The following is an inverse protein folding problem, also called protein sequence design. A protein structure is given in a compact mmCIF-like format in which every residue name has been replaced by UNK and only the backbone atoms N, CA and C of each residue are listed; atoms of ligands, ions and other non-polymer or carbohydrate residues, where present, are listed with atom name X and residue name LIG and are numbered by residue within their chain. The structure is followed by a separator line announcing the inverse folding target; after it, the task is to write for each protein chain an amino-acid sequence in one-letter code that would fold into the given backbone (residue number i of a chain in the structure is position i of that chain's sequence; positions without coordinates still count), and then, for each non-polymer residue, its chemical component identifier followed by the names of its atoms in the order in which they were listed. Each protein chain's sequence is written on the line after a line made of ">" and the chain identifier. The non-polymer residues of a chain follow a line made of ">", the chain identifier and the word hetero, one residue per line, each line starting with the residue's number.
data_IF_766018115005
#
_entry.id   IF_766018115005
#
_cell.length_a   1.000
_cell.length_b   1.000
_cell.length_c   1.000
_cell.angle_alpha   90.00
_cell.angle_beta   90.00
_cell.angle_gamma   90.00
#
_symmetry.space_group_name_H-M   'P 1'
#
loop_
_entity.id
_entity.type
_entity.pdbx_description
1 polymer ?
#
# COMPACT_ATOMS: atom_id res chain seq x y z
N UNK A 1 -4.92 -30.46 -32.55
CA UNK A 1 -5.72 -29.05 -31.91
C UNK A 1 -4.72 -28.58 -30.77
N UNK A 2 -4.54 -27.29 -31.74
CA UNK A 2 -3.89 -26.17 -30.67
C UNK A 2 -4.36 -26.04 -29.42
N UNK A 3 -2.88 -25.96 -27.77
CA UNK A 3 -3.63 -26.30 -26.95
C UNK A 3 -3.91 -24.74 -26.41
N UNK A 4 -4.87 -24.48 -26.37
CA UNK A 4 -5.67 -23.21 -25.38
C UNK A 4 -4.97 -23.08 -24.68
N UNK A 5 -3.86 -22.37 -24.73
CA UNK A 5 -2.48 -22.06 -23.14
C UNK A 5 -3.28 -20.49 -23.28
N UNK A 6 -2.57 -19.58 -21.65
CA UNK A 6 -3.26 -18.18 -21.47
C UNK A 6 -2.73 -18.13 -20.47
N UNK A 7 -1.75 -16.92 -20.63
CA UNK A 7 -1.31 -15.89 -19.50
C UNK A 7 -2.05 -14.96 -19.08
N UNK A 8 -2.26 -14.54 -17.75
CA UNK A 8 -3.05 -13.35 -16.93
C UNK A 8 -1.52 -12.82 -16.17
N UNK A 9 -1.81 -11.41 -16.86
CA UNK A 9 -0.56 -10.17 -16.33
C UNK A 9 -1.80 -9.00 -15.87
N UNK A 10 -0.90 -8.77 -14.94
CA UNK A 10 -1.63 -6.78 -14.44
C UNK A 10 -1.30 -5.72 -15.06
N UNK A 11 0.47 -5.96 -15.33
CA UNK A 11 0.88 -5.22 -16.37
C UNK A 11 1.37 -5.75 -17.91
N UNK A 12 1.77 -5.30 -18.86
CA UNK A 12 2.46 -5.91 -20.37
C UNK A 12 3.57 -5.94 -19.89
N UNK A 13 4.20 -7.45 -20.10
CA UNK A 13 5.31 -7.88 -20.02
C UNK A 13 6.43 -7.31 -20.80
N UNK A 14 7.45 -6.97 -20.51
CA UNK A 14 8.31 -6.66 -21.53
C UNK A 14 8.36 -7.85 -22.42
N UNK A 15 9.37 -7.44 -23.85
CA UNK A 15 9.21 -8.45 -24.89
C UNK A 15 10.48 -9.19 -24.73
N UNK A 16 11.48 -9.07 -24.15
CA UNK A 16 12.68 -9.73 -23.79
C UNK A 16 12.17 -10.60 -22.57
N UNK A 17 11.30 -10.27 -21.31
CA UNK A 17 10.55 -11.44 -21.15
C UNK A 17 9.32 -12.61 -21.23
N UNK A 18 8.59 -11.90 -22.42
CA UNK A 18 7.43 -12.64 -23.17
C UNK A 18 8.78 -13.59 -24.18
N UNK A 19 9.88 -13.32 -24.57
CA UNK A 19 10.18 -14.35 -25.31
C UNK A 19 10.87 -15.47 -24.50
N UNK A 20 11.24 -15.00 -23.11
CA UNK A 20 12.05 -15.68 -22.28
C UNK A 20 11.17 -16.88 -21.62
N UNK A 21 9.63 -16.51 -21.59
CA UNK A 21 8.61 -17.13 -21.20
C UNK A 21 8.25 -18.04 -21.90
N UNK A 22 7.80 -17.84 -23.33
CA UNK A 22 7.56 -18.80 -24.42
C UNK A 22 8.23 -19.66 -24.52
N UNK A 23 9.89 -19.20 -24.61
CA UNK A 23 11.17 -20.53 -24.62
C UNK A 23 10.88 -22.09 -23.59
N UNK A 24 10.72 -20.88 -22.41
CA UNK A 24 10.45 -21.87 -21.15
C UNK A 24 9.20 -23.05 -21.34
N UNK A 25 8.06 -22.38 -22.02
CA UNK A 25 6.62 -23.01 -21.85
C UNK A 25 6.77 -24.02 -23.02
N UNK A 26 7.19 -23.57 -24.13
CA UNK A 26 7.09 -24.19 -25.28
C UNK A 26 6.20 -23.73 -26.49
N UNK A 27 5.44 -23.10 -25.83
CA UNK A 27 4.39 -22.23 -26.89
C UNK A 27 4.18 -20.92 -26.70
N UNK A 28 3.26 -20.07 -27.51
CA UNK A 28 2.94 -18.71 -27.38
C UNK A 28 1.13 -18.89 -26.75
N UNK A 29 1.64 -18.49 -25.37
CA UNK A 29 0.62 -18.17 -24.85
C UNK A 29 -0.39 -17.30 -24.98
N UNK A 30 -1.88 -17.12 -25.26
CA UNK A 30 -2.59 -15.92 -25.41
C UNK A 30 -2.72 -15.05 -23.75
N UNK A 31 -2.14 -13.40 -24.25
CA UNK A 31 -2.48 -12.64 -22.80
C UNK A 31 -3.64 -12.47 -22.47
N UNK A 32 -4.19 -12.23 -21.37
CA UNK A 32 -5.55 -12.08 -20.61
C UNK A 32 -4.63 -10.68 -19.67
N UNK A 33 -5.09 -9.27 -20.18
CA UNK A 33 -5.06 -8.14 -19.02
C UNK A 33 -5.81 -7.83 -18.46
N UNK A 34 -5.38 -8.25 -16.88
CA UNK A 34 -6.02 -7.77 -15.57
C UNK A 34 -7.08 -6.41 -15.81
N UNK A 35 -6.43 -5.37 -16.56
CA UNK A 35 -6.93 -4.05 -17.14
C UNK A 35 -8.21 -3.89 -17.57
N UNK A 36 -8.49 -5.37 -18.70
CA UNK A 36 -9.21 -5.28 -19.65
C UNK A 36 -10.50 -6.13 -18.96
N UNK A 37 -9.84 -7.20 -18.18
CA UNK A 37 -10.87 -7.86 -17.52
C UNK A 37 -11.28 -7.31 -16.12
N UNK A 38 -11.18 -6.80 -15.57
CA UNK A 38 -11.58 -5.58 -14.87
C UNK A 38 -12.80 -4.59 -15.25
N UNK A 39 -13.00 -4.53 -17.06
CA UNK A 39 -14.10 -3.56 -17.45
C UNK A 39 -14.95 -4.39 -17.67
N UNK A 40 -15.04 -5.28 -17.54
CA UNK A 40 -16.10 -6.78 -17.53
C UNK A 40 -17.07 -6.64 -16.29
N UNK A 41 -18.11 -6.66 -16.14
CA UNK A 41 -18.75 -7.06 -15.19
C UNK A 41 -18.76 -7.87 -14.58
N UNK A 42 -18.66 -8.45 -13.58
CA UNK A 42 -18.01 -9.83 -12.68
C UNK A 42 -18.96 -11.21 -13.05
N UNK A 43 -20.22 -11.13 -13.72
CA UNK A 43 -20.94 -12.24 -14.35
C UNK A 43 -20.13 -12.88 -15.81
N UNK A 44 -19.96 -12.01 -16.29
CA UNK A 44 -19.11 -11.78 -17.95
C UNK A 44 -17.70 -11.86 -17.80
N UNK A 45 -17.34 -11.89 -16.55
CA UNK A 45 -15.63 -11.83 -16.24
C UNK A 45 -15.25 -13.49 -15.76
N UNK A 46 -16.69 -13.99 -15.00
CA UNK A 46 -16.25 -15.32 -15.13
C UNK A 46 -16.70 -16.31 -15.68
N UNK A 47 -17.68 -15.86 -16.50
CA UNK A 47 -18.19 -16.46 -17.60
C UNK A 47 -16.75 -16.83 -19.22
N UNK A 48 -16.52 -15.79 -18.86
CA UNK A 48 -14.96 -15.27 -20.35
C UNK A 48 -14.10 -16.48 -19.48
N UNK A 49 -13.70 -16.05 -18.12
CA UNK A 49 -12.61 -17.42 -17.32
C UNK A 49 -13.30 -18.75 -17.89
N UNK A 50 -14.38 -19.39 -17.18
CA UNK A 50 -14.96 -20.31 -17.56
C UNK A 50 -15.05 -21.02 -19.41
N UNK A 51 -14.87 -20.35 -19.96
CA UNK A 51 -15.31 -20.30 -21.31
C UNK A 51 -13.77 -20.76 -22.48
N UNK A 52 -12.79 -20.61 -21.57
CA UNK A 52 -11.31 -20.36 -22.46
C UNK A 52 -11.06 -21.80 -22.58
N UNK A 53 -11.43 -22.59 -22.37
CA UNK A 53 -10.91 -24.14 -22.56
C UNK A 53 -9.46 -24.59 -22.58
N UNK A 54 -9.34 -23.70 -21.37
CA UNK A 54 -7.88 -23.43 -21.28
C UNK A 54 -6.91 -25.09 -21.09
N UNK A 55 -5.79 -25.45 -21.27
CA UNK A 55 -4.82 -26.91 -20.80
C UNK A 55 -3.84 -25.86 -19.63
N UNK A 56 -3.20 -25.10 -20.12
CA UNK A 56 -2.38 -24.35 -19.54
C UNK A 56 -2.82 -22.72 -18.93
N UNK A 57 -2.74 -22.49 -17.64
CA UNK A 57 -2.78 -21.01 -17.31
C UNK A 57 -1.90 -20.50 -16.01
N UNK A 58 -1.45 -19.41 -16.88
CA UNK A 58 0.22 -18.95 -16.62
C UNK A 58 -0.20 -17.58 -15.81
N UNK A 59 0.60 -17.12 -14.32
CA UNK A 59 0.61 -16.06 -13.88
C UNK A 59 1.91 -16.01 -13.60
N UNK A 60 2.72 -15.17 -14.67
CA UNK A 60 3.76 -14.75 -15.28
C UNK A 60 4.19 -13.37 -13.84
N UNK A 61 5.04 -13.49 -13.29
CA UNK A 61 5.65 -12.34 -12.56
C UNK A 61 7.30 -11.57 -13.05
N UNK A 62 6.96 -10.89 -13.55
CA UNK A 62 8.78 -10.52 -14.32
C UNK A 62 9.76 -10.32 -13.01
N UNK A 63 9.29 -9.47 -12.38
CA UNK A 63 10.07 -8.86 -11.22
C UNK A 63 9.50 -9.36 -9.73
N UNK A 64 10.30 -9.29 -8.85
CA UNK A 64 10.17 -8.95 -7.47
C UNK A 64 9.24 -8.44 -6.59
N UNK A 65 9.18 -7.36 -7.41
CA UNK A 65 7.56 -6.45 -7.02
C UNK A 65 6.35 -6.69 -7.27
N UNK A 66 6.16 -7.92 -8.23
CA UNK A 66 5.28 -7.86 -9.34
C UNK A 66 4.39 -9.50 -8.23
N UNK A 67 5.28 -9.90 -7.27
CA UNK A 67 4.91 -10.95 -6.23
C UNK A 67 3.83 -10.56 -5.32
N UNK A 68 4.02 -9.43 -5.03
CA UNK A 68 2.90 -9.03 -4.09
C UNK A 68 1.20 -9.15 -4.71
N UNK A 69 0.94 -8.98 -6.41
CA UNK A 69 0.16 -9.55 -7.24
C UNK A 69 -0.47 -10.47 -7.41
N UNK A 70 0.23 -11.65 -7.15
CA UNK A 70 -0.04 -13.29 -7.32
C UNK A 70 -1.08 -13.51 -6.46
N UNK A 71 -1.52 -12.97 -5.10
CA UNK A 71 -2.78 -13.04 -4.67
C UNK A 71 -4.12 -12.65 -5.38
N UNK A 72 -3.71 -12.11 -5.75
CA UNK A 72 -4.85 -11.46 -6.84
C UNK A 72 -4.82 -12.35 -8.28
N UNK A 73 -3.45 -12.64 -9.15
CA UNK A 73 -3.65 -13.44 -10.03
C UNK A 73 -4.14 -15.09 -9.74
N UNK A 74 -3.76 -15.46 -8.63
CA UNK A 74 -4.63 -16.82 -7.90
C UNK A 74 -5.74 -16.61 -7.60
N UNK A 75 -6.32 -15.22 -7.57
CA UNK A 75 -7.79 -15.47 -7.07
C UNK A 75 -8.40 -15.29 -8.12
N UNK A 76 -7.97 -14.64 -9.26
CA UNK A 76 -8.92 -14.62 -10.71
C UNK A 76 -8.74 -15.74 -11.70
N UNK A 77 -7.40 -16.61 -11.08
CA UNK A 77 -7.22 -18.01 -11.85
C UNK A 77 -8.14 -18.98 -11.13
N UNK A 78 -8.51 -18.97 -10.26
CA UNK A 78 -9.90 -19.66 -9.16
C UNK A 78 -10.74 -19.68 -9.83
N UNK A 79 -11.42 -18.64 -10.91
CA UNK A 79 -12.36 -19.33 -12.01
C UNK A 79 -12.39 -19.57 -13.17
N UNK A 80 -10.81 -20.07 -13.37
CA UNK A 80 -10.60 -20.47 -14.86
C UNK A 80 -10.90 -21.83 -14.73
N UNK A 81 -11.57 -22.44 -16.32
CA UNK A 81 -11.62 -23.51 -16.86
C UNK A 81 -10.39 -24.13 -17.08
N UNK A 82 -9.09 -24.47 -16.27
CA UNK A 82 -7.73 -24.00 -16.64
C UNK A 82 -7.75 -25.60 -16.59
N UNK A 83 -7.12 -26.74 -16.68
CA UNK A 83 -6.10 -28.35 -16.45
C UNK A 83 -5.41 -27.86 -15.23
N UNK A 84 -4.80 -27.16 -15.41
CA UNK A 84 -3.09 -26.35 -14.68
C UNK A 84 -3.12 -24.67 -14.38
N UNK A 85 -2.58 -24.62 -13.19
CA UNK A 85 -2.77 -22.82 -12.96
C UNK A 85 -1.06 -23.06 -12.28
N UNK A 86 -0.26 -22.05 -13.15
CA UNK A 86 1.21 -22.13 -12.65
C UNK A 86 1.70 -20.89 -12.49
N UNK A 87 2.24 -20.36 -11.75
CA UNK A 87 2.70 -19.37 -10.94
C UNK A 87 4.27 -19.31 -11.78
N UNK A 88 4.72 -18.27 -12.08
CA UNK A 88 6.25 -18.28 -13.15
C UNK A 88 6.53 -16.79 -12.33
N UNK A 89 7.79 -17.54 -11.89
CA UNK A 89 8.66 -16.17 -10.86
C UNK A 89 10.02 -15.37 -11.95
N UNK A 90 10.39 -14.78 -11.79
CA UNK A 90 11.35 -13.61 -12.34
C UNK A 90 12.66 -14.68 -12.80
N UNK A 91 12.73 -15.77 -12.83
CA UNK A 91 13.78 -16.51 -12.87
C UNK A 91 13.72 -17.47 -13.92
N UNK A 92 11.83 -17.85 -14.17
CA UNK A 92 11.23 -18.42 -14.99
C UNK A 92 10.72 -19.92 -14.33
N UNK A 93 11.20 -20.02 -12.88
CA UNK A 93 10.79 -20.87 -12.12
C UNK A 93 9.00 -21.45 -11.99
N UNK A 94 8.84 -22.98 -12.47
CA UNK A 94 7.32 -22.83 -12.35
C UNK A 94 6.95 -23.29 -11.15
N UNK A 95 6.06 -23.11 -10.41
CA UNK A 95 5.19 -23.60 -9.63
C UNK A 95 3.57 -23.45 -9.82
N UNK A 96 3.38 -24.79 -10.09
CA UNK A 96 2.17 -25.54 -10.06
C UNK A 96 1.51 -24.82 -8.72
N UNK A 97 0.09 -24.47 -9.31
CA UNK A 97 -0.78 -23.70 -7.53
C UNK A 97 -2.26 -24.54 -8.14
N UNK A 98 -2.22 -25.22 -6.72
CA UNK A 98 -3.49 -25.94 -6.56
C UNK A 98 -5.33 -25.21 -6.82
N UNK A 99 -6.02 -25.83 -7.21
CA UNK A 99 -7.44 -25.07 -6.77
C UNK A 99 -7.52 -24.54 -5.83
N UNK A 100 -7.33 -25.32 -4.69
CA UNK A 100 -7.74 -25.60 -3.54
C UNK A 100 -6.68 -23.83 -3.29
N UNK A 101 -5.24 -23.23 -3.08
CA UNK A 101 -4.61 -22.73 -3.08
C UNK A 101 -5.42 -21.04 -3.69
N UNK A 102 -6.05 -21.08 -4.79
CA UNK A 102 -6.47 -20.63 -5.60
C UNK A 102 -7.66 -19.25 -4.98
N UNK A 103 -8.47 -20.65 -4.37
CA UNK A 103 -10.03 -20.25 -3.39
C UNK A 103 -9.64 -20.04 -2.35
N UNK A 104 -8.35 -20.06 -1.71
CA UNK A 104 -7.94 -19.60 -0.55
C UNK A 104 -7.34 -17.99 -0.56
N UNK A 105 -7.16 -18.38 -1.68
CA UNK A 105 -6.12 -16.63 -2.52
C UNK A 105 -7.31 -15.71 -2.56
N UNK A 106 -8.63 -16.56 -2.93
CA UNK A 106 -10.14 -15.31 -3.60
C UNK A 106 -10.58 -15.21 -2.06
N UNK A 107 -10.60 -16.22 -1.24
CA UNK A 107 -11.19 -16.00 -0.04
C UNK A 107 -10.82 -15.03 0.97
N UNK A 108 -9.42 -14.72 0.65
CA UNK A 108 -8.26 -13.95 1.05
C UNK A 108 -8.68 -12.25 1.12
N UNK A 109 -8.66 -11.86 -0.24
CA UNK A 109 -8.86 -11.33 -1.42
C UNK A 109 -10.53 -10.60 -1.04
N UNK A 110 -11.20 -10.91 -1.16
CA UNK A 110 -12.68 -10.89 -0.54
C UNK A 110 -13.13 -10.48 1.42
N UNK A 111 -12.12 -11.26 1.62
CA UNK A 111 -11.99 -10.85 3.04
C UNK A 111 -11.23 -9.15 3.32
N UNK A 112 -10.35 -9.35 2.87
CA UNK A 112 -9.30 -8.15 3.02
C UNK A 112 -10.06 -6.57 1.76
N UNK A 113 -10.74 -6.83 1.05
CA UNK A 113 -11.69 -5.55 0.23
C UNK A 113 -12.88 -5.45 0.80
N UNK A 114 -13.89 -6.51 2.03
CA UNK A 114 -14.94 -6.40 2.50
C UNK A 114 -14.27 -5.37 4.22
N UNK A 115 -12.66 -6.00 4.55
CA UNK A 115 -12.26 -5.38 5.70
C UNK A 115 -12.29 -3.39 5.70
N UNK A 116 -11.10 -3.21 4.40
CA UNK A 116 -10.96 -2.14 3.79
C UNK A 116 -12.02 -1.29 3.38
N UNK A 117 -13.31 -1.71 3.00
CA UNK A 117 -14.68 -0.84 2.74
C UNK A 117 -14.79 -0.66 4.33
N UNK A 118 -14.83 -1.16 5.19
CA UNK A 118 -15.59 -1.13 6.72
C UNK A 118 -14.65 0.09 7.82
N UNK A 119 -13.23 -0.18 7.08
CA UNK A 119 -12.19 0.50 7.48
C UNK A 119 -12.78 1.80 7.14
N UNK A 120 -12.46 2.28 5.73
CA UNK A 120 -12.93 3.17 4.57
C UNK A 120 -13.80 4.22 5.00
N UNK A 121 -15.27 3.35 5.59
CA UNK A 121 -16.17 4.04 6.04
C UNK A 121 -16.25 4.25 7.61
N UNK A 122 -15.54 3.79 8.28
CA UNK A 122 -14.95 4.15 9.36
C UNK A 122 -14.00 5.47 9.99
N UNK A 123 -12.57 5.12 9.22
CA UNK A 123 -12.56 6.54 8.49
C UNK A 123 -13.01 7.62 8.07
N UNK A 124 -14.05 7.60 7.18
CA UNK A 124 -14.59 9.21 7.05
C UNK A 124 -16.02 9.04 8.02
N UNK A 125 -16.12 8.30 8.89
CA UNK A 125 -16.92 9.22 10.27
C UNK A 125 -15.91 9.63 10.73
N UNK A 126 -14.64 9.15 11.06
CA UNK A 126 -13.35 9.97 11.93
C UNK A 126 -13.11 11.33 11.32
N UNK A 127 -13.11 11.02 10.32
CA UNK A 127 -12.69 12.61 9.28
C UNK A 127 -13.71 13.32 9.57
N UNK A 128 -14.48 13.07 9.59
CA UNK A 128 -16.13 14.09 9.92
C UNK A 128 -15.87 14.69 10.82
N UNK A 129 -15.57 13.60 11.80
CA UNK A 129 -15.69 14.31 13.47
C UNK A 129 -14.60 15.34 13.51
N UNK A 130 -13.22 14.92 13.09
CA UNK A 130 -12.07 15.40 13.42
C UNK A 130 -12.03 17.01 12.65
N UNK A 131 -12.59 17.03 11.29
CA UNK A 131 -12.80 18.21 10.45
C UNK A 131 -13.58 19.06 11.08
N UNK A 132 -14.64 18.57 11.67
CA UNK A 132 -15.37 19.33 13.29
C UNK A 132 -14.65 20.24 14.22
N UNK A 133 -13.76 19.07 14.94
CA UNK A 133 -13.02 19.63 16.04
C UNK A 133 -12.14 20.61 16.05
N UNK A 134 -11.49 21.55 16.87
CA UNK A 134 -10.03 21.63 16.73
C UNK A 134 -9.59 21.47 17.19
N UNK A 135 -8.11 22.00 16.54
CA UNK A 135 -6.76 21.47 17.19
C UNK A 135 -6.71 21.23 18.64
N UNK A 136 -6.18 20.20 18.91
CA UNK A 136 -5.88 20.22 20.32
C UNK A 136 -4.97 21.44 21.44
N UNK A 137 -4.98 22.41 22.20
CA UNK A 137 -3.72 22.64 23.12
C UNK A 137 -2.88 21.75 23.23
N UNK A 138 -1.23 21.87 22.95
CA UNK A 138 -0.78 21.48 23.49
C UNK A 138 0.88 22.07 23.76
N UNK A 139 1.53 21.60 24.86
CA UNK A 139 2.52 22.39 25.57
C UNK A 139 3.71 21.66 25.16
N UNK A 140 4.82 22.33 25.58
CA UNK A 140 6.41 21.94 24.86
C UNK A 140 6.95 20.79 25.93
N UNK A 141 7.04 19.65 25.65
CA UNK A 141 7.88 18.76 26.34
C UNK A 141 8.96 18.51 26.59
N UNK A 142 9.73 18.83 27.69
CA UNK A 142 11.05 18.44 28.41
C UNK A 142 11.94 17.27 27.82
N UNK A 143 11.12 16.10 27.27
CA UNK A 143 11.84 15.48 26.56
C UNK A 143 12.69 15.50 25.09
N UNK A 144 13.29 14.75 24.97
CA UNK A 144 14.19 14.61 23.56
C UNK A 144 13.52 13.45 22.59
N UNK A 145 12.30 12.43 23.16
CA UNK A 145 11.95 11.62 22.30
C UNK A 145 11.38 12.16 21.17
N UNK A 146 11.41 11.76 20.08
CA UNK A 146 10.69 11.83 18.65
C UNK A 146 9.59 10.98 18.31
N UNK A 147 8.83 10.58 18.00
CA UNK A 147 8.14 9.32 17.16
C UNK A 147 8.09 9.92 15.50
N UNK A 148 8.51 9.97 14.71
CA UNK A 148 9.11 9.98 13.11
C UNK A 148 7.83 9.11 12.75
N UNK A 149 6.79 9.34 11.46
CA UNK A 149 5.74 8.78 11.01
C UNK A 149 5.93 8.42 9.40
N UNK A 150 6.43 7.41 9.23
CA UNK A 150 6.35 6.93 7.54
C UNK A 150 5.77 5.66 7.14
N UNK A 151 4.25 6.18 7.68
CA UNK A 151 3.15 4.74 7.57
C UNK A 151 2.82 5.12 6.16
N UNK A 152 3.49 5.19 4.68
CA UNK A 152 3.32 4.94 3.37
C UNK A 152 2.96 3.91 2.86
N UNK A 153 2.05 2.89 2.23
CA UNK A 153 1.71 1.88 1.79
C UNK A 153 2.06 1.99 0.23
N UNK A 154 3.50 1.40 0.36
CA UNK A 154 3.94 1.20 -1.40
C UNK A 154 2.74 -0.21 -2.17
N UNK A 155 2.63 -0.24 -3.10
CA UNK A 155 2.28 -1.17 -4.12
C UNK A 155 2.98 -1.58 -5.11
N UNK A 156 4.37 -1.80 -4.56
CA UNK A 156 5.90 -3.10 -5.30
C UNK A 156 6.50 -1.83 -5.89
N UNK A 157 6.50 -0.55 -6.21
CA UNK A 157 7.51 0.50 -6.72
C UNK A 157 8.34 1.04 -5.46
N UNK A 158 9.46 0.93 -5.40
CA UNK A 158 10.63 1.49 -4.40
C UNK A 158 11.47 2.36 -5.25
N UNK A 159 10.88 3.38 -5.15
CA UNK A 159 12.56 4.57 -6.07
C UNK A 159 11.86 5.93 -6.00
N UNK A 160 12.68 6.84 -5.33
CA UNK A 160 12.59 7.95 -5.55
C UNK A 160 13.35 9.02 -4.29
N UNK A 161 13.21 10.36 -4.70
CA UNK A 161 13.93 11.24 -3.98
C UNK A 161 13.23 11.08 -2.28
N UNK A 162 12.57 10.49 -2.11
CA UNK A 162 12.06 10.70 -0.83
C UNK A 162 13.23 9.77 0.14
N UNK A 163 13.40 8.84 0.20
CA UNK A 163 14.15 7.98 0.80
C UNK A 163 15.66 8.52 1.06
N UNK A 164 16.35 9.48 0.24
CA UNK A 164 17.20 10.39 0.61
C UNK A 164 16.92 11.95 1.70
N UNK A 165 15.60 12.01 1.69
CA UNK A 165 14.79 13.09 1.90
C UNK A 165 14.27 12.81 3.31
N UNK A 166 13.73 11.37 3.87
CA UNK A 166 13.63 10.91 4.47
C UNK A 166 14.59 10.57 5.53
N UNK A 167 15.80 10.05 5.24
CA UNK A 167 16.83 9.53 5.98
C UNK A 167 17.30 11.61 6.44
N UNK A 168 17.39 11.88 5.19
CA UNK A 168 17.93 13.20 5.61
C UNK A 168 17.53 13.75 7.18
N UNK A 169 16.48 14.00 6.96
CA UNK A 169 15.24 14.65 8.34
C UNK A 169 15.84 13.63 9.81
N UNK A 170 15.80 12.63 9.11
CA UNK A 170 15.78 11.28 10.50
C UNK A 170 17.02 11.76 10.68
N UNK A 171 17.85 11.56 10.09
CA UNK A 171 19.50 11.71 10.52
C UNK A 171 19.46 12.80 10.99
N UNK A 172 18.96 14.16 10.90
CA UNK A 172 19.18 15.50 11.34
C UNK A 172 18.86 15.44 12.39
N UNK A 173 17.48 15.19 12.68
CA UNK A 173 17.05 14.99 14.23
C UNK A 173 17.72 14.16 15.21
N UNK A 174 18.70 12.53 14.72
CA UNK A 174 19.23 12.30 15.85
C UNK A 174 20.56 12.79 15.95
N UNK A 175 21.32 13.37 14.97
CA UNK A 175 22.15 14.24 15.23
C UNK A 175 22.11 15.82 15.64
N UNK A 176 20.86 16.20 16.29
CA UNK A 176 20.54 17.00 17.44
C UNK A 176 19.75 16.67 18.46
N UNK A 177 20.37 15.48 18.85
CA UNK A 177 20.10 14.71 20.09
C UNK A 177 19.12 14.39 20.89
N UNK A 178 17.94 14.50 19.80
CA UNK A 178 16.82 13.50 19.84
C UNK A 178 17.31 12.24 19.50
N UNK A 179 16.24 11.43 20.30
CA UNK A 179 16.11 10.01 20.50
C UNK A 179 14.95 9.93 19.87
N UNK A 180 15.01 9.18 18.16
CA UNK A 180 14.15 9.29 17.15
C UNK A 180 13.37 7.65 17.18
N UNK A 181 12.40 7.50 17.48
CA UNK A 181 11.92 5.97 17.08
C UNK A 181 10.68 6.72 15.88
N UNK A 182 11.96 5.74 14.38
CA UNK A 182 11.15 5.80 13.48
C UNK A 182 10.31 5.27 12.97
N UNK A 183 8.85 5.24 12.74
CA UNK A 183 8.45 4.17 12.17
C UNK A 183 7.96 4.31 10.55
N UNK A 184 8.41 2.84 10.13
CA UNK A 184 8.36 2.33 8.86
C UNK A 184 7.51 1.61 8.60
N UNK A 185 7.29 1.58 7.08
CA UNK A 185 6.61 -0.49 6.79
C UNK A 185 8.34 -0.98 6.37
N UNK A 186 9.24 -0.18 5.61
CA UNK A 186 10.59 -0.76 5.21
C UNK A 186 11.75 -0.30 5.88
N UNK A 187 13.12 -0.64 5.94
CA UNK A 187 14.04 -0.43 5.92
C UNK A 187 14.84 0.19 5.13
N UNK A 188 14.93 1.86 6.03
CA UNK A 188 15.53 2.59 4.79
C UNK A 188 17.07 2.81 5.03
N UNK A 189 17.86 2.07 3.97
CA UNK A 189 19.36 1.79 4.01
C UNK A 189 20.26 3.53 4.41
N UNK A 190 19.95 4.65 3.94
CA UNK A 190 20.47 6.16 4.64
C UNK A 190 20.06 5.92 6.11
N UNK A 191 19.20 5.58 6.66
CA UNK A 191 19.00 5.96 8.47
C UNK A 191 20.07 5.39 9.09
N UNK A 192 20.81 6.19 9.61
CA UNK A 192 21.85 6.07 10.66
C UNK A 192 21.63 4.94 11.43
N UNK A 193 22.24 3.52 11.30
CA UNK A 193 21.74 2.23 12.70
C UNK A 193 21.45 2.41 13.87
N UNK A 194 21.94 3.76 14.12
CA UNK A 194 21.81 4.56 15.65
C UNK A 194 20.63 4.75 15.84
N UNK A 195 19.41 5.10 15.17
CA UNK A 195 18.06 5.76 14.95
C UNK A 195 17.44 3.92 14.98
N UNK A 196 16.53 3.91 16.55
CA UNK A 196 15.92 2.78 16.47
C UNK A 196 14.46 3.40 15.64
N UNK A 197 14.17 1.75 14.59
CA UNK A 197 13.02 1.56 13.22
C UNK A 197 12.43 0.95 13.97
N UNK A 198 10.59 1.12 14.28
CA UNK A 198 9.83 0.44 14.43
C UNK A 198 9.37 -0.20 12.98
N UNK A 199 9.12 -1.30 12.86
CA UNK A 199 8.24 -1.35 11.74
C UNK A 199 7.05 -1.89 11.79
N UNK A 200 6.72 -1.12 10.76
CA UNK A 200 4.80 -1.21 10.62
C UNK A 200 4.48 -2.35 9.93
N UNK A 201 3.62 -3.31 9.81
CA UNK A 201 2.73 -4.70 9.13
C UNK A 201 2.19 -4.00 8.72
N UNK A 202 2.22 -3.95 7.24
CA UNK A 202 0.59 -3.91 6.54
C UNK A 202 0.07 -4.95 5.99
N UNK A 203 -1.57 -5.24 5.77
CA UNK A 203 -1.92 -6.11 5.84
C UNK A 203 -1.27 -7.16 5.09
N UNK A 204 -1.83 -8.31 5.28
CA UNK A 204 -1.12 -10.04 3.98
C UNK A 204 -1.78 -9.78 3.05
N UNK A 205 -2.75 -8.93 2.52
CA UNK A 205 -3.98 -9.76 1.96
C UNK A 205 -4.60 -8.27 1.18
N UNK A 206 -4.18 -7.70 0.01
CA UNK A 206 -4.73 -6.29 -0.20
C UNK A 206 -5.90 -6.29 -1.00
N UNK A 207 -7.15 -6.11 -0.63
CA UNK A 207 -8.73 -6.11 -1.21
C UNK A 207 -8.58 -5.18 -2.66
N UNK A 208 -10.25 -4.77 -2.91
CA UNK A 208 -10.47 -4.26 -4.21
C UNK A 208 -11.05 -3.30 -3.65
N UNK A 209 -11.56 -2.05 -4.02
CA UNK A 209 -10.49 -1.30 -4.90
C UNK A 209 -9.40 -0.56 -4.42
N UNK A 210 -8.05 -1.22 -4.71
CA UNK A 210 -6.63 -1.04 -4.18
C UNK A 210 -6.41 0.42 -3.51
N UNK A 211 -7.26 1.70 -3.59
CA UNK A 211 -7.27 2.51 -3.03
C UNK A 211 -8.06 2.53 -1.93
N UNK A 212 -8.94 1.57 -1.18
CA UNK A 212 -9.00 1.07 0.21
C UNK A 212 -8.31 0.77 1.06
N UNK A 213 -6.76 0.16 0.65
CA UNK A 213 -6.06 -0.53 1.41
C UNK A 213 -5.33 0.68 2.13
N UNK A 214 -5.44 1.79 1.58
CA UNK A 214 -4.49 3.23 2.43
C UNK A 214 -5.73 3.02 3.68
N UNK A 215 -6.71 3.44 3.58
CA UNK A 215 -7.56 3.19 5.10
C UNK A 215 -7.74 2.02 5.74
N UNK A 216 -7.38 0.69 5.35
CA UNK A 216 -7.47 -0.46 5.86
C UNK A 216 -5.64 -0.47 6.59
N UNK A 217 -4.65 0.28 6.04
CA UNK A 217 -3.47 0.30 6.42
C UNK A 217 -3.03 1.63 7.52
N UNK A 218 -3.81 2.67 6.86
CA UNK A 218 -3.90 3.46 8.14
C UNK A 218 -4.61 2.93 9.56
N UNK A 219 -5.34 2.38 9.33
CA UNK A 219 -6.10 2.23 10.84
C UNK A 219 -5.17 1.19 11.48
N UNK A 220 -4.58 0.30 10.83
CA UNK A 220 -3.18 -0.98 11.46
C UNK A 220 -2.12 -0.13 11.87
N UNK A 221 -1.39 1.28 11.34
CA UNK A 221 -0.34 2.04 11.83
C UNK A 221 -1.07 3.22 12.48
N UNK A 222 -1.82 3.14 12.99
CA UNK A 222 -2.46 4.15 14.05
C UNK A 222 -2.46 3.26 15.15
N UNK A 223 -2.99 1.97 15.06
CA UNK A 223 -3.56 0.98 16.39
C UNK A 223 -2.06 0.11 16.50
N UNK A 224 -1.17 0.07 15.62
CA UNK A 224 0.13 -0.25 15.86
C UNK A 224 1.04 0.58 16.86
N UNK A 225 1.20 2.31 16.42
CA UNK A 225 1.74 2.96 16.69
C UNK A 225 1.16 3.42 18.13
N UNK A 226 -0.32 3.49 18.41
CA UNK A 226 -0.83 3.82 19.73
C UNK A 226 -0.23 3.13 20.60
N UNK A 227 -0.39 1.69 20.49
CA UNK A 227 0.30 0.70 21.80
C UNK A 227 1.35 0.69 21.62
N UNK A 228 2.56 1.21 20.53
CA UNK A 228 3.84 1.51 21.04
C UNK A 228 4.06 2.32 22.12
N UNK A 229 3.32 3.63 21.51
CA UNK A 229 3.47 4.87 21.68
C UNK A 229 3.24 5.09 23.98
N UNK A 230 1.91 4.53 23.51
CA UNK A 230 0.84 4.45 25.46
C UNK A 230 1.81 4.37 26.20
N UNK A 231 3.25 4.15 26.29
CA UNK A 231 4.17 3.62 27.57
C UNK A 231 5.32 4.83 27.59
N UNK A 232 5.36 5.57 26.30
CA UNK A 232 6.81 6.86 26.05
C UNK A 232 6.41 8.54 26.01
N UNK A 233 7.04 8.84 26.38
CA UNK A 233 6.66 10.50 26.30
C UNK A 233 7.34 10.51 24.92
N UNK A 234 6.40 11.49 24.52
CA UNK A 234 7.46 12.20 22.96
C UNK A 234 7.21 13.66 23.21
N UNK A 235 8.59 14.34 22.49
CA UNK A 235 8.39 15.80 22.35
C UNK A 235 7.56 16.25 21.49
N UNK A 236 7.77 15.31 20.42
CA UNK A 236 6.77 16.16 19.24
C UNK A 236 6.06 14.31 18.55
N UNK A 237 5.71 14.71 17.53
CA UNK A 237 5.36 13.63 16.66
C UNK A 237 5.49 14.39 14.98
N UNK A 238 6.76 13.85 14.36
CA UNK A 238 6.75 14.28 12.94
C UNK A 238 6.19 13.03 11.84
N UNK A 239 5.27 13.60 11.09
CA UNK A 239 4.76 12.79 10.29
C UNK A 239 4.97 13.41 8.82
N UNK A 240 5.48 12.40 8.03
CA UNK A 240 5.68 12.98 6.63
C UNK A 240 3.95 12.45 5.90
N UNK A 241 3.18 13.25 5.43
CA UNK A 241 2.10 13.13 4.68
C UNK A 241 2.39 11.91 3.62
N UNK A 242 1.17 11.06 3.36
CA UNK A 242 0.77 10.39 2.45
C UNK A 242 -0.66 10.41 2.30
N UNK A 243 -1.10 9.66 1.45
CA UNK A 243 -2.45 9.48 0.68
C UNK A 243 -3.30 8.48 2.23
N UNK A 244 -4.35 9.12 2.14
CA UNK A 244 -5.26 8.92 3.58
C UNK A 244 -4.97 8.69 4.73
N UNK A 245 -3.32 9.08 5.20
CA UNK A 245 -3.00 8.70 6.08
C UNK A 245 -2.81 10.24 7.49
N UNK A 246 -3.67 9.62 8.09
CA UNK A 246 -4.26 10.93 9.41
C UNK A 246 -2.85 10.31 10.69
N UNK A 247 -2.26 9.63 10.76
CA UNK A 247 -1.96 8.45 11.92
C UNK A 247 -1.79 9.96 13.12
N UNK A 248 -0.89 10.73 12.61
CA UNK A 248 -0.31 11.48 13.21
C UNK A 248 -1.22 12.42 14.31
N UNK A 249 -2.53 13.13 13.44
CA UNK A 249 -3.56 13.36 13.92
C UNK A 249 -4.05 12.83 15.19
N UNK A 250 -4.31 11.36 14.94
CA UNK A 250 -4.41 10.32 16.11
C UNK A 250 -3.79 10.22 17.84
N UNK A 251 -2.49 9.94 17.11
CA UNK A 251 -1.87 10.47 18.04
C UNK A 251 -1.54 11.54 18.90
N UNK A 252 -1.45 12.42 18.45
CA UNK A 252 -1.06 13.71 18.58
C UNK A 252 -2.38 14.16 20.02
N UNK A 253 -3.76 13.77 19.45
CA UNK A 253 -4.46 14.03 20.13
C UNK A 253 -5.09 12.92 21.75
N UNK A 254 -4.52 11.74 21.41
CA UNK A 254 -4.18 10.45 22.28
C UNK A 254 -3.55 11.31 23.26
N UNK A 255 -2.32 11.52 22.81
CA UNK A 255 -0.66 11.56 23.72
C UNK A 255 -0.68 12.93 23.78
N UNK A 256 -1.69 13.98 23.65
CA UNK A 256 -1.24 15.14 23.66
C UNK A 256 -0.18 15.37 23.62
N UNK A 257 0.68 15.31 22.38
CA UNK A 257 2.03 16.11 22.12
C UNK A 257 1.89 16.66 20.95
N UNK A 258 2.33 17.81 20.55
CA UNK A 258 3.20 18.58 18.94
C UNK A 258 2.57 17.67 17.78
N UNK A 259 2.06 17.87 16.56
CA UNK A 259 2.19 17.53 15.46
C UNK A 259 3.04 18.34 14.59
N UNK A 260 4.32 17.62 14.06
CA UNK A 260 4.96 18.36 12.94
C UNK A 260 4.73 17.63 11.75
N UNK A 261 4.00 18.31 10.78
CA UNK A 261 3.65 17.56 9.41
C UNK A 261 4.19 18.06 8.65
N UNK A 262 4.94 17.09 7.59
CA UNK A 262 5.85 17.29 6.41
C UNK A 262 4.77 17.31 5.12
N UNK A 263 4.71 18.15 4.41
CA UNK A 263 3.78 18.57 3.59
C UNK A 263 4.72 19.13 2.44
N UNK A 264 5.03 17.73 1.77
CA UNK A 264 5.37 18.12 -0.08
C UNK A 264 4.41 18.35 -1.04
N UNK A 265 3.61 18.35 -0.54
CA UNK A 265 2.27 18.59 -1.50
C UNK A 265 0.92 18.32 -1.46
N UNK A 266 0.27 18.32 -2.19
CA UNK A 266 -1.31 17.79 -2.23
C UNK A 266 -0.98 16.33 -2.47
N UNK A 267 -1.41 15.23 -1.85
CA UNK A 267 -1.39 13.78 -2.62
C UNK A 267 -2.87 13.62 -3.30
N UNK A 268 -4.09 14.29 -3.26
CA UNK A 268 -5.46 14.45 -3.72
C UNK A 268 -4.95 14.92 -5.00
N UNK A 269 -3.96 16.44 -5.21
CA UNK A 269 -3.85 16.92 -5.92
C UNK A 269 -3.15 16.22 -7.24
N UNK A 270 -1.81 15.86 -6.78
CA UNK A 270 -1.35 15.07 -7.53
C UNK A 270 -1.47 13.96 -8.13
N UNK A 271 -2.29 12.89 -7.83
CA UNK A 271 -3.07 11.99 -8.25
C UNK A 271 -3.88 12.59 -9.02
N UNK A 272 -4.55 13.84 -9.25
CA UNK A 272 -5.62 13.86 -10.05
C UNK A 272 -5.01 14.57 -11.39
N UNK A 273 -3.59 15.33 -11.26
CA UNK A 273 -3.21 16.11 -12.27
C UNK A 273 -2.04 15.67 -12.79
N UNK A 274 -1.20 14.94 -12.30
CA UNK A 274 -0.33 13.58 -12.35
C UNK A 274 -0.03 12.54 -12.29
N UNK A 275 -0.81 11.85 -11.85
CA UNK A 275 -0.96 10.52 -11.15
C UNK A 275 -2.48 10.05 -11.82
N UNK A 276 -3.32 8.64 -11.59
CA UNK A 276 -4.30 8.40 -12.07
C UNK A 276 -5.34 9.02 -10.21
N UNK A 277 -6.52 9.85 -10.84
CA UNK A 277 -7.56 10.04 -9.83
C UNK A 277 -7.73 9.34 -9.00
N UNK A 278 -7.48 9.55 -7.67
CA UNK A 278 -8.56 8.83 -6.71
C UNK A 278 -9.74 8.62 -7.18
N UNK A 279 -10.32 7.14 -6.71
CA UNK A 279 -11.80 6.89 -6.61
C UNK A 279 -12.55 7.70 -5.42
N UNK A 280 -11.45 7.61 -4.39
CA UNK A 280 -12.59 7.94 -3.13
C UNK A 280 -11.58 9.17 -2.99
N UNK A 281 -11.38 10.51 -3.72
CA UNK A 281 -10.77 11.39 -3.81
C UNK A 281 -11.30 12.20 -2.52
N UNK A 282 -12.84 12.49 -2.46
CA UNK A 282 -13.04 13.42 -1.05
C UNK A 282 -12.74 12.57 -0.08
N UNK A 283 -12.61 11.28 0.12
CA UNK A 283 -11.98 10.91 1.71
C UNK A 283 -10.49 11.27 1.57
N UNK A 284 -10.02 11.13 0.55
CA UNK A 284 -8.72 11.31 0.80
C UNK A 284 -8.45 12.97 1.01
N UNK A 285 -9.08 13.58 0.40
CA UNK A 285 -9.15 15.67 0.80
C UNK A 285 -9.64 15.33 2.62
N UNK A 286 -10.55 15.02 3.20
CA UNK A 286 -11.03 15.35 3.93
C UNK A 286 -9.87 14.45 4.74
N UNK A 287 -8.97 13.40 4.77
CA UNK A 287 -7.87 13.17 5.44
C UNK A 287 -7.13 14.41 5.57
N UNK A 288 -6.09 15.01 4.46
CA UNK A 288 -5.51 16.14 4.38
C UNK A 288 -5.80 16.96 4.53
N UNK A 289 -7.01 17.31 4.53
CA UNK A 289 -7.27 18.87 5.19
C UNK A 289 -7.47 18.43 6.94
N UNK A 290 -7.82 17.34 7.71
CA UNK A 290 -7.82 17.26 9.22
C UNK A 290 -6.30 17.01 9.40
N UNK A 291 -5.13 16.30 8.90
CA UNK A 291 -3.74 16.31 8.63
C UNK A 291 -3.15 18.24 8.74
N UNK A 292 -3.89 19.04 7.73
CA UNK A 292 -3.00 20.23 7.80
C UNK A 292 -3.69 20.90 8.96
N UNK A 293 -5.20 20.83 9.13
CA UNK A 293 -5.93 21.42 10.48
C UNK A 293 -5.78 21.36 11.63
N UNK A 294 -4.95 19.97 11.86
CA UNK A 294 -4.31 19.63 13.49
C UNK A 294 -3.29 19.58 13.61
N UNK A 295 -2.29 19.98 12.48
CA UNK A 295 -0.91 20.18 12.86
C UNK A 295 -0.45 21.12 13.45
N UNK A 296 0.60 21.35 14.07
CA UNK A 296 0.93 22.28 15.07
C UNK A 296 1.98 22.94 14.67
N UNK A 297 3.07 22.74 13.52
CA UNK A 297 4.08 22.89 12.94
C UNK A 297 3.67 22.24 11.25
N UNK A 298 3.82 23.18 9.96
CA UNK A 298 3.91 22.09 8.66
C UNK A 298 5.17 22.75 8.23
N UNK A 299 5.69 21.76 7.84
CA UNK A 299 7.02 21.79 7.44
C UNK A 299 6.42 21.55 5.58
N UNK A 300 6.95 22.59 4.77
CA UNK A 300 7.16 22.61 3.37
C UNK A 300 8.87 22.33 2.84
N UNK A 301 8.80 22.12 1.63
CA UNK A 301 10.12 21.69 0.98
C UNK A 301 9.95 23.08 -0.22
N UNK A 302 9.12 23.75 -0.15
CA UNK A 302 8.97 24.88 -1.32
C UNK A 302 8.35 25.72 -0.49
N UNK A 303 8.20 27.16 -0.62
CA UNK A 303 7.40 28.30 -0.79
C UNK A 303 6.01 28.39 -1.62
#
# INVERSE_FOLDING_TARGET
>A
MESNNYALTVYPLSQEFQQRLQKSVGYTPQYLHLAELRRLPLVELILKLRSLGAQHFFLPLEDDNSKVLLPILQAIAAFSDARSIEAIAPNLVRRRISRIEAGVSLSKLVRASVMAQIDAKKCNQELKQLNQQERISVSKQSCSNVLYINANLWFGVKAGGSVGHIAGVVNALANKEYQVDFATIDKNPMVSEQVKSYFLHPPQAFGLPSELNYYHFQRLAAQQLLQFSSHKQYAFIYQRMSVANYTGVLLSRKLKVPLILEYNGSEVWIAKNWGRPLRYHHLAAQAEAACLKHAHLIVTISE
#
